data_IF_574134402865
#
_entry.id   IF_574134402865
#
_cell.length_a   1.000
_cell.length_b   1.000
_cell.length_c   1.000
_cell.angle_alpha   90.00
_cell.angle_beta   90.00
_cell.angle_gamma   90.00
#
_symmetry.space_group_name_H-M   'P 1'
#
loop_
_entity.id
_entity.type
_entity.pdbx_description
1 polymer ?
#
# COMPACT_ATOMS: atom_id res chain seq x y z
N UNK A 1 -16.28 -40.65 20.75
CA UNK A 1 -17.66 -41.44 20.63
C UNK A 1 -17.81 -40.81 19.19
N UNK A 2 -18.59 -42.25 18.09
CA UNK A 2 -19.04 -41.94 16.94
C UNK A 2 -20.42 -42.06 16.86
N UNK A 3 -21.35 -42.32 15.78
CA UNK A 3 -21.12 -42.53 14.77
C UNK A 3 -21.02 -41.95 13.52
N UNK A 4 -20.52 -41.77 12.23
CA UNK A 4 -20.77 -42.71 11.28
C UNK A 4 -22.20 -42.65 11.17
N UNK A 5 -22.39 -42.58 9.70
CA UNK A 5 -23.34 -42.64 8.81
C UNK A 5 -22.38 -43.02 7.70
N UNK A 6 -22.21 -44.46 7.43
CA UNK A 6 -23.11 -45.54 6.80
C UNK A 6 -23.09 -44.78 5.50
N UNK A 7 -22.17 -45.32 4.27
CA UNK A 7 -22.48 -46.06 3.08
C UNK A 7 -23.49 -45.21 2.31
N UNK A 8 -23.33 -44.84 0.94
CA UNK A 8 -23.95 -44.69 -0.46
C UNK A 8 -22.67 -45.35 -1.04
N UNK A 9 -22.16 -46.41 -0.96
CA UNK A 9 -21.16 -46.56 -2.26
C UNK A 9 -22.08 -47.59 -3.01
N UNK A 10 -22.69 -47.13 -4.04
CA UNK A 10 -22.65 -47.73 -5.35
C UNK A 10 -23.21 -47.66 -6.46
N UNK A 11 -22.56 -46.68 -7.39
CA UNK A 11 -22.50 -46.91 -8.93
C UNK A 11 -21.42 -45.94 -9.66
N UNK A 12 -20.42 -46.48 -9.74
CA UNK A 12 -20.05 -46.11 -11.42
C UNK A 12 -20.49 -46.93 -12.14
N UNK A 13 -20.75 -46.03 -13.46
CA UNK A 13 -19.98 -46.78 -14.76
C UNK A 13 -19.35 -45.16 -15.57
N UNK A 14 -18.14 -45.78 -15.56
CA UNK A 14 -16.48 -45.32 -16.58
C UNK A 14 -17.61 -45.90 -17.84
N UNK A 15 -18.20 -44.23 -18.12
CA UNK A 15 -18.61 -44.08 -19.46
C UNK A 15 -17.62 -43.14 -19.77
N UNK A 16 -16.65 -43.27 -20.79
CA UNK A 16 -15.91 -42.54 -21.62
C UNK A 16 -16.82 -41.76 -22.35
N UNK A 17 -17.56 -40.65 -21.98
CA UNK A 17 -18.00 -39.31 -22.93
C UNK A 17 -16.63 -38.79 -23.76
N UNK A 18 -16.14 -39.67 -24.62
CA UNK A 18 -15.60 -38.51 -25.33
C UNK A 18 -16.01 -37.57 -26.01
N UNK A 19 -16.53 -36.49 -25.13
CA UNK A 19 -17.16 -35.21 -25.67
C UNK A 19 -15.91 -34.77 -25.98
N UNK A 20 -15.33 -35.05 -27.40
CA UNK A 20 -14.18 -34.89 -28.17
C UNK A 20 -14.07 -33.38 -27.59
N UNK A 21 -13.40 -32.71 -26.90
CA UNK A 21 -12.93 -31.67 -26.41
C UNK A 21 -11.62 -31.23 -27.96
N UNK A 22 -12.74 -30.83 -28.71
CA UNK A 22 -12.53 -29.58 -29.85
C UNK A 22 -11.04 -29.18 -29.85
N UNK A 23 -9.94 -29.32 -29.58
CA UNK A 23 -9.18 -28.04 -28.89
C UNK A 23 -9.42 -26.93 -30.21
N UNK A 24 -10.27 -25.72 -30.13
CA UNK A 24 -10.34 -24.59 -30.92
C UNK A 24 -9.31 -24.27 -30.67
N UNK A 25 -8.35 -24.50 -31.37
CA UNK A 25 -7.14 -23.87 -31.62
C UNK A 25 -7.18 -22.41 -32.14
N UNK A 26 -6.96 -21.21 -31.44
CA UNK A 26 -7.46 -20.20 -32.01
C UNK A 26 -6.60 -19.85 -33.39
N UNK A 27 -7.15 -20.12 -34.71
CA UNK A 27 -6.62 -19.80 -35.55
C UNK A 27 -6.11 -18.40 -35.57
N UNK A 28 -6.02 -17.23 -35.04
CA UNK A 28 -5.74 -15.57 -34.80
C UNK A 28 -6.49 -15.53 -33.29
N UNK A 29 -6.13 -14.85 -32.32
CA UNK A 29 -6.23 -14.39 -31.54
C UNK A 29 -6.09 -12.59 -31.05
N UNK A 30 -7.10 -11.62 -30.43
CA UNK A 30 -6.94 -10.54 -30.65
C UNK A 30 -5.54 -9.98 -29.44
N UNK A 31 -4.54 -9.05 -30.11
CA UNK A 31 -3.37 -8.73 -29.78
C UNK A 31 -3.41 -8.04 -28.66
N UNK A 32 -4.09 -6.96 -28.12
CA UNK A 32 -4.61 -5.96 -27.31
C UNK A 32 -6.40 -5.68 -26.96
N UNK A 33 -5.68 -5.54 -25.29
CA UNK A 33 -7.49 -4.50 -25.12
C UNK A 33 -7.62 -4.00 -23.93
N UNK A 34 -8.10 -2.87 -24.22
CA UNK A 34 -7.82 -2.42 -22.59
C UNK A 34 -9.76 -2.28 -22.22
N UNK A 35 -10.47 -2.89 -22.76
CA UNK A 35 -12.08 -2.58 -22.57
C UNK A 35 -12.77 -2.81 -21.05
N UNK A 36 -12.08 -3.62 -20.28
CA UNK A 36 -12.13 -4.12 -19.17
C UNK A 36 -11.00 -3.05 -17.92
N UNK A 37 -10.34 -2.65 -18.13
CA UNK A 37 -9.21 -1.91 -17.42
C UNK A 37 -10.06 -0.99 -16.43
N UNK A 38 -9.90 -0.21 -17.09
CA UNK A 38 -11.06 1.11 -15.90
C UNK A 38 -11.76 0.52 -15.05
N UNK A 39 -13.09 -0.40 -15.61
CA UNK A 39 -13.71 -1.23 -14.83
C UNK A 39 -13.29 -1.66 -13.42
N UNK A 40 -12.15 -2.29 -13.35
CA UNK A 40 -11.40 -2.90 -12.70
C UNK A 40 -11.05 -1.98 -11.74
N UNK A 41 -10.45 -0.77 -12.32
CA UNK A 41 -9.57 0.04 -11.45
C UNK A 41 -10.30 1.26 -10.26
N UNK A 42 -11.63 1.11 -11.13
CA UNK A 42 -12.92 1.62 -10.15
C UNK A 42 -13.82 0.94 -9.76
N UNK A 43 -13.69 -0.31 -9.31
CA UNK A 43 -14.53 -1.02 -8.65
C UNK A 43 -13.80 -1.08 -6.82
N UNK A 44 -12.56 -0.56 -7.10
CA UNK A 44 -11.84 0.24 -5.58
C UNK A 44 -12.09 1.46 -5.36
N UNK A 45 -12.17 2.37 -6.51
CA UNK A 45 -11.79 3.47 -6.51
C UNK A 45 -10.02 3.66 -6.72
N UNK A 46 -9.75 4.81 -7.63
CA UNK A 46 -9.07 5.63 -7.88
C UNK A 46 -8.50 6.24 -6.81
N UNK A 47 -8.05 5.74 -5.68
CA UNK A 47 -7.46 6.71 -4.82
C UNK A 47 -5.78 7.52 -4.98
N UNK A 48 -6.23 9.30 -4.31
CA UNK A 48 -5.33 10.15 -4.19
C UNK A 48 -4.07 9.53 -2.97
N UNK A 49 -2.75 9.78 -3.52
CA UNK A 49 -1.85 9.58 -2.50
C UNK A 49 -2.51 10.48 -1.39
N UNK A 50 -2.49 9.92 -0.34
CA UNK A 50 -2.21 10.96 1.05
C UNK A 50 -1.64 11.98 1.51
N UNK A 51 -2.13 13.10 1.71
CA UNK A 51 -1.47 14.59 1.95
C UNK A 51 -0.72 14.59 3.52
N UNK A 52 0.20 14.78 3.71
CA UNK A 52 0.55 14.81 5.57
C UNK A 52 0.78 16.36 5.44
N UNK A 53 0.54 16.73 6.88
CA UNK A 53 1.30 18.33 7.02
C UNK A 53 2.26 18.55 7.15
N UNK A 54 3.71 17.37 7.14
CA UNK A 54 4.73 17.47 7.20
C UNK A 54 5.41 16.34 5.99
N UNK A 55 6.21 16.90 5.30
CA UNK A 55 6.43 15.85 4.71
C UNK A 55 8.10 15.58 4.40
N UNK A 56 8.15 14.45 4.03
CA UNK A 56 10.28 14.02 4.35
C UNK A 56 10.81 15.10 3.42
N UNK A 57 12.04 15.09 4.62
CA UNK A 57 12.82 16.19 3.52
C UNK A 57 14.04 15.11 2.90
N UNK A 58 13.13 14.15 2.45
CA UNK A 58 14.29 13.19 1.06
C UNK A 58 14.63 13.58 0.07
N UNK A 59 15.67 14.25 -0.71
CA UNK A 59 16.50 14.61 -1.49
C UNK A 59 16.63 15.98 -1.44
N UNK A 60 16.71 16.51 -0.60
CA UNK A 60 17.11 17.79 -0.20
C UNK A 60 18.71 18.02 0.05
N UNK A 61 19.46 19.11 -0.37
CA UNK A 61 20.73 19.01 -0.37
C UNK A 61 21.37 18.85 0.96
N UNK A 62 22.30 18.00 1.46
CA UNK A 62 22.47 17.39 2.25
C UNK A 62 23.26 18.37 2.90
N UNK A 63 24.35 19.46 2.30
CA UNK A 63 24.71 20.73 2.92
C UNK A 63 23.87 21.40 3.72
N UNK A 64 22.70 21.54 3.17
CA UNK A 64 21.27 22.02 3.86
C UNK A 64 21.19 21.45 5.06
N UNK A 65 20.62 19.92 4.71
CA UNK A 65 20.38 19.23 5.96
C UNK A 65 21.37 19.00 7.34
N UNK A 66 22.67 19.40 7.14
CA UNK A 66 23.86 19.03 8.23
C UNK A 66 23.39 20.26 8.82
N UNK A 67 23.28 22.01 8.72
CA UNK A 67 23.03 22.86 8.99
C UNK A 67 22.06 22.89 9.63
N UNK A 68 21.10 22.76 8.98
CA UNK A 68 19.57 22.16 9.77
C UNK A 68 19.90 21.70 11.54
N UNK A 69 20.28 20.26 10.83
CA UNK A 69 20.40 19.35 11.91
C UNK A 69 20.96 19.87 13.16
N UNK A 70 22.08 20.74 12.77
CA UNK A 70 22.95 21.62 13.84
C UNK A 70 22.41 22.57 14.55
N UNK A 71 21.65 23.28 13.92
CA UNK A 71 20.56 24.46 14.20
C UNK A 71 19.44 24.15 15.20
N UNK A 72 18.87 22.86 14.39
CA UNK A 72 17.67 22.23 16.00
C UNK A 72 18.30 21.62 16.80
N UNK A 73 19.67 21.14 16.86
CA UNK A 73 20.18 20.48 17.67
C UNK A 73 20.90 21.32 19.00
N UNK A 74 21.34 22.33 18.66
CA UNK A 74 21.81 23.39 19.69
C UNK A 74 20.55 24.66 20.04
N UNK A 75 19.65 24.77 19.64
CA UNK A 75 18.63 25.69 20.30
C UNK A 75 18.11 25.03 21.48
N UNK A 76 18.62 26.44 22.32
CA UNK A 76 18.02 26.04 23.75
C UNK A 76 16.86 25.82 24.03
N UNK A 77 16.76 24.60 25.40
CA UNK A 77 15.46 24.54 25.92
C UNK A 77 14.67 26.07 26.02
N UNK A 78 13.26 26.09 25.40
CA UNK A 78 12.13 26.84 25.83
C UNK A 78 12.21 27.45 27.30
N UNK A 79 12.21 26.62 28.27
CA UNK A 79 12.46 27.07 29.97
C UNK A 79 13.79 27.91 29.98
N UNK A 80 14.88 27.78 29.22
CA UNK A 80 15.94 28.37 29.64
C UNK A 80 16.06 29.72 28.75
N UNK A 81 15.47 29.86 27.31
CA UNK A 81 14.91 30.95 26.84
C UNK A 81 13.95 31.94 27.61
N UNK A 82 12.97 31.32 28.18
CA UNK A 82 12.13 32.55 28.86
C UNK A 82 12.53 32.80 30.13
N UNK A 83 13.80 31.78 31.03
CA UNK A 83 14.25 32.54 32.01
C UNK A 83 15.41 33.64 31.71
N UNK A 84 16.21 33.54 30.90
CA UNK A 84 16.84 34.38 30.17
C UNK A 84 16.31 35.72 29.90
N UNK A 85 15.21 35.40 29.03
CA UNK A 85 13.99 36.26 28.63
C UNK A 85 13.69 36.99 29.74
N UNK A 86 13.08 36.84 30.87
CA UNK A 86 12.67 37.30 32.05
C UNK A 86 13.51 38.09 33.02
N UNK A 87 14.53 37.80 33.26
CA UNK A 87 16.03 38.26 33.56
C UNK A 87 16.55 38.92 32.74
N UNK A 88 16.37 38.79 31.96
CA UNK A 88 16.74 40.59 30.44
C UNK A 88 15.94 41.58 31.04
N UNK A 89 14.65 41.42 31.03
CA UNK A 89 13.49 41.87 31.28
C UNK A 89 13.52 43.15 32.58
N UNK A 90 13.96 42.41 34.00
CA UNK A 90 13.91 42.58 35.10
C UNK A 90 15.30 43.16 35.32
N UNK A 91 16.70 43.16 34.47
CA UNK A 91 17.85 43.63 34.49
C UNK A 91 17.95 44.87 33.70
N UNK A 92 16.99 45.60 33.30
CA UNK A 92 16.39 46.64 31.64
C UNK A 92 15.49 47.53 32.92
#
# INVERSE_FOLDING_TARGET
MTPKNMLNLQNEPLFETQCCIKKFVMAKSKNHTNHNQNRKDHRNGIKRPSRFRKESMRGVDPKFLKNLKFARKHNKKLRKQVKIAVKKTVTK
#
